data_IF_564929970808
#
_entry.id   IF_564929970808
#
_cell.length_a   1.000
_cell.length_b   1.000
_cell.length_c   1.000
_cell.angle_alpha   90.00
_cell.angle_beta   90.00
_cell.angle_gamma   90.00
#
_symmetry.space_group_name_H-M   'P 1'
#
loop_
_entity.id
_entity.type
_entity.pdbx_description
1 polymer ?
#
# COMPACT_ATOMS: atom_id res chain seq x y z
N UNK A 1 -19.53 27.39 -9.12
CA UNK A 1 -19.26 26.33 -9.20
C UNK A 1 -17.78 25.70 -9.00
N UNK A 2 -17.46 25.80 -7.88
CA UNK A 2 -16.09 24.86 -7.41
C UNK A 2 -16.25 23.54 -8.27
N UNK A 3 -15.44 23.35 -8.89
CA UNK A 3 -15.25 22.08 -9.29
C UNK A 3 -13.83 21.14 -7.85
N UNK A 4 -14.73 20.72 -6.89
CA UNK A 4 -14.57 20.04 -5.80
C UNK A 4 -14.05 18.61 -6.17
N UNK A 5 -12.80 18.94 -7.14
CA UNK A 5 -12.19 17.76 -7.19
C UNK A 5 -11.58 17.13 -5.84
N UNK A 6 -11.18 15.82 -5.39
CA UNK A 6 -10.78 15.60 -4.09
C UNK A 6 -9.33 16.07 -4.06
N UNK A 7 -9.05 16.42 -2.86
CA UNK A 7 -7.38 16.60 -2.22
C UNK A 7 -6.79 15.40 -2.96
N UNK A 8 -5.53 15.58 -3.71
CA UNK A 8 -4.77 14.80 -4.48
C UNK A 8 -4.10 13.44 -3.46
N UNK A 9 -4.06 13.96 -2.23
CA UNK A 9 -4.15 12.98 -1.03
C UNK A 9 -5.07 11.67 -0.74
N UNK A 10 -6.56 12.25 -0.85
CA UNK A 10 -7.53 11.82 -0.90
C UNK A 10 -7.57 10.59 -1.43
N UNK A 11 -7.51 10.79 -2.84
CA UNK A 11 -7.36 9.87 -4.43
C UNK A 11 -6.40 8.74 -4.23
N UNK A 12 -4.74 9.50 -3.85
CA UNK A 12 -3.60 8.45 -3.24
C UNK A 12 -4.34 7.42 -2.59
N UNK A 13 -4.66 7.67 -1.43
CA UNK A 13 -5.28 6.70 -0.30
C UNK A 13 -6.03 6.10 -0.76
N UNK A 14 -6.84 5.91 -1.34
CA UNK A 14 -8.21 5.41 -1.83
C UNK A 14 -7.16 4.34 -2.52
N UNK A 15 -6.51 4.79 -4.00
CA UNK A 15 -5.61 4.01 -4.77
C UNK A 15 -4.75 3.12 -4.12
N UNK A 16 -3.81 3.10 -2.54
CA UNK A 16 -2.95 2.85 -1.61
C UNK A 16 -4.02 1.58 -0.66
N UNK A 17 -4.87 2.18 -0.72
CA UNK A 17 -6.36 1.06 0.19
C UNK A 17 -6.29 0.09 -0.89
N UNK A 18 -6.76 0.45 -2.23
CA UNK A 18 -7.10 -1.07 -3.28
C UNK A 18 -5.79 -1.38 -3.87
N UNK A 19 -5.08 -1.00 -4.01
CA UNK A 19 -3.57 -1.60 -4.77
C UNK A 19 -3.47 -2.76 -3.50
N UNK A 20 -3.19 -2.91 -2.18
CA UNK A 20 -2.76 -3.28 -0.89
C UNK A 20 -4.45 -4.80 -0.95
N UNK A 21 -5.31 -4.06 -1.11
CA UNK A 21 -6.08 -5.48 -1.18
C UNK A 21 -5.94 -6.03 -2.23
N UNK A 22 -5.59 -5.68 -2.92
CA UNK A 22 -4.93 -6.31 -4.63
C UNK A 22 -3.64 -7.13 -4.29
N UNK A 23 -2.99 -7.11 -3.03
CA UNK A 23 -1.92 -7.43 -3.02
C UNK A 23 -1.76 -9.10 -3.02
N UNK A 24 -0.21 -9.41 -3.23
CA UNK A 24 0.09 -10.63 -3.63
C UNK A 24 -0.10 -11.53 -1.79
N UNK A 25 0.23 -10.81 -0.75
CA UNK A 25 -0.14 -11.43 0.74
C UNK A 25 -1.21 -11.43 0.82
N UNK A 26 -2.07 -10.44 0.45
CA UNK A 26 -3.40 -10.47 0.81
C UNK A 26 -4.30 -11.61 0.06
N UNK A 27 -3.76 -11.91 -1.00
CA UNK A 27 -4.67 -12.99 -1.91
C UNK A 27 -3.89 -14.03 -1.72
N UNK A 28 -3.18 -14.45 -1.08
CA UNK A 28 -2.21 -15.61 -0.29
C UNK A 28 -2.62 -15.79 0.63
N UNK A 29 -3.25 -15.33 1.54
CA UNK A 29 -4.28 -15.35 2.92
C UNK A 29 -5.59 -15.59 2.01
N UNK A 30 -6.10 -15.07 1.20
CA UNK A 30 -7.70 -15.29 0.92
C UNK A 30 -7.80 -16.60 0.22
N UNK A 31 -6.36 -16.68 -0.63
CA UNK A 31 -6.51 -18.39 -1.14
C UNK A 31 -6.41 -19.81 -0.33
N UNK A 32 -6.27 -18.92 0.91
CA UNK A 32 -6.07 -19.98 1.89
C UNK A 32 -7.80 -20.65 2.52
N UNK A 33 -8.25 -19.41 2.39
CA UNK A 33 -9.95 -19.44 3.37
C UNK A 33 -10.22 -20.43 1.96
N UNK A 34 -10.49 -19.84 0.32
CA UNK A 34 -11.40 -19.70 -0.20
C UNK A 34 -10.70 -21.49 -1.28
N UNK A 35 -11.26 -22.20 -1.18
CA UNK A 35 -11.43 -23.47 -1.79
C UNK A 35 -10.82 -23.41 -3.59
N UNK A 36 -9.86 -22.33 -3.82
CA UNK A 36 -9.97 -21.73 -5.78
C UNK A 36 -9.07 -20.95 -5.83
N UNK A 37 -8.98 -20.81 -7.03
CA UNK A 37 -7.69 -19.17 -7.53
C UNK A 37 -8.58 -18.13 -7.62
N UNK A 38 -8.24 -17.27 -6.16
CA UNK A 38 -9.17 -16.17 -6.19
C UNK A 38 -8.93 -15.18 -7.60
N UNK A 39 -7.78 -15.14 -8.15
CA UNK A 39 -8.17 -14.57 -9.25
C UNK A 39 -8.54 -15.07 -10.35
N UNK A 40 -9.23 -15.98 -10.30
CA UNK A 40 -9.80 -16.90 -11.32
C UNK A 40 -11.80 -16.08 -10.93
N UNK A 41 -11.74 -15.99 -9.70
CA UNK A 41 -13.36 -15.50 -9.25
C UNK A 41 -13.53 -13.72 -8.80
N UNK A 42 -12.48 -13.14 -8.98
CA UNK A 42 -12.55 -12.20 -9.21
C UNK A 42 -11.46 -10.74 -10.29
N UNK A 43 -12.25 -10.93 -11.50
CA UNK A 43 -11.80 -10.62 -13.01
C UNK A 43 -11.12 -9.17 -12.83
N UNK A 44 -11.68 -8.34 -12.15
CA UNK A 44 -11.76 -6.71 -11.52
C UNK A 44 -10.27 -6.88 -11.16
N UNK A 45 -10.04 -7.48 -9.56
CA UNK A 45 -8.30 -7.62 -9.21
C UNK A 45 -7.54 -7.67 -10.29
N UNK A 46 -7.60 -9.30 -11.03
CA UNK A 46 -6.85 -9.51 -11.78
C UNK A 46 -6.24 -8.19 -13.13
N UNK A 47 -7.40 -7.27 -13.24
CA UNK A 47 -6.99 -6.36 -14.51
C UNK A 47 -6.60 -4.98 -13.80
N UNK A 48 -6.97 -4.51 -12.49
CA UNK A 48 -6.29 -3.81 -11.60
C UNK A 48 -4.30 -3.93 -11.93
N UNK A 49 -4.34 -5.50 -11.18
CA UNK A 49 -2.54 -5.74 -10.86
C UNK A 49 -2.16 -5.55 -12.63
N UNK A 50 -2.95 -6.04 -13.34
CA UNK A 50 -1.97 -5.94 -14.65
C UNK A 50 -2.22 -4.23 -15.16
N UNK A 51 -2.83 -3.48 -14.67
CA UNK A 51 -2.80 -1.78 -14.54
C UNK A 51 -1.47 -1.17 -13.43
N UNK A 52 -0.82 -1.90 -12.54
CA UNK A 52 -0.16 -1.19 -11.99
C UNK A 52 0.82 -0.62 -12.13
N UNK A 53 1.66 -1.01 -13.28
CA UNK A 53 2.70 -0.31 -13.91
C UNK A 53 1.81 1.27 -14.61
N UNK A 54 0.75 1.72 -14.79
CA UNK A 54 0.11 2.30 -15.74
C UNK A 54 -0.20 3.61 -14.24
N UNK A 55 -1.02 2.98 -12.88
CA UNK A 55 -0.88 3.44 -11.90
C UNK A 55 0.59 4.35 -11.46
N UNK A 56 1.37 2.85 -11.07
CA UNK A 56 2.23 3.43 -10.67
C UNK A 56 3.19 4.53 -11.54
N UNK A 57 3.26 5.26 -12.64
CA UNK A 57 3.35 6.29 -13.58
C UNK A 57 2.74 7.55 -12.88
N UNK A 58 1.07 7.43 -12.27
CA UNK A 58 0.46 8.08 -12.59
C UNK A 58 0.86 8.89 -11.12
N UNK A 59 1.41 7.75 -10.05
CA UNK A 59 1.25 7.92 -8.06
C UNK A 59 3.10 8.62 -8.09
N UNK A 60 3.68 7.75 -9.24
CA UNK A 60 5.26 8.68 -9.04
C UNK A 60 5.82 9.88 -8.84
N UNK A 61 5.44 10.91 -9.79
CA UNK A 61 5.25 12.62 -9.71
C UNK A 61 4.86 12.98 -8.08
N UNK A 62 4.60 12.04 -7.52
CA UNK A 62 3.95 12.59 -5.91
C UNK A 62 5.00 12.18 -5.11
N UNK A 63 5.56 11.32 -5.11
CA UNK A 63 6.67 10.94 -4.03
C UNK A 63 7.45 11.76 -3.82
N UNK A 64 7.86 12.99 -4.42
CA UNK A 64 8.63 14.02 -4.13
C UNK A 64 7.78 15.28 -3.62
N UNK A 65 6.54 15.05 -3.53
CA UNK A 65 5.66 16.03 -3.19
C UNK A 65 5.87 16.89 -2.03
N UNK A 66 5.70 18.32 -1.85
CA UNK A 66 6.32 19.77 -1.00
C UNK A 66 5.29 18.87 0.50
N UNK A 67 4.05 18.66 -0.17
CA UNK A 67 3.17 18.47 1.20
C UNK A 67 3.08 17.16 1.44
N UNK A 68 3.31 16.83 3.33
CA UNK A 68 3.47 15.64 3.37
C UNK A 68 2.50 14.56 3.63
N UNK A 69 1.39 15.39 3.20
CA UNK A 69 -0.28 14.19 3.52
C UNK A 69 -0.39 14.04 1.94
N UNK A 70 0.43 14.51 0.43
CA UNK A 70 0.48 14.05 -0.47
C UNK A 70 1.42 12.54 -0.70
N UNK A 71 2.62 13.48 -0.59
CA UNK A 71 3.51 12.61 -0.05
C UNK A 71 3.59 11.04 0.21
N UNK A 72 3.11 11.11 1.23
CA UNK A 72 3.34 10.04 2.52
C UNK A 72 2.15 9.01 1.85
N UNK A 73 0.96 9.44 1.20
CA UNK A 73 -0.43 9.29 0.83
C UNK A 73 0.30 8.33 -0.77
N UNK A 74 0.91 9.05 -1.83
CA UNK A 74 1.87 8.65 -2.87
C UNK A 74 2.97 7.36 -2.16
N UNK A 75 3.76 7.52 -1.33
CA UNK A 75 4.66 6.26 -1.22
C UNK A 75 3.72 5.06 -0.75
N UNK A 76 2.57 5.11 0.08
CA UNK A 76 1.77 4.08 0.62
C UNK A 76 1.11 3.20 -0.52
N UNK A 77 0.59 4.20 -1.55
CA UNK A 77 0.01 3.76 -2.39
C UNK A 77 1.50 3.42 -4.08
N UNK A 78 2.54 3.86 -3.62
CA UNK A 78 3.17 3.11 -4.54
C UNK A 78 4.02 1.94 -4.18
N UNK A 79 4.02 1.37 -2.95
CA UNK A 79 4.40 0.04 -2.00
C UNK A 79 3.88 -1.08 -2.84
N UNK A 80 2.52 -1.28 -2.71
CA UNK A 80 1.65 -2.73 -3.49
C UNK A 80 1.67 -2.87 -5.11
N UNK A 81 1.86 -1.24 -5.81
CA UNK A 81 1.83 -1.29 -7.20
C UNK A 81 3.45 -2.00 -7.58
N UNK A 82 4.58 -1.69 -6.72
CA UNK A 82 5.95 -2.03 -7.50
C UNK A 82 6.16 -3.48 -7.24
N UNK A 83 5.20 -3.91 -6.62
CA UNK A 83 5.45 -6.19 -6.29
C UNK A 83 5.23 -6.38 -7.51
N UNK A 84 4.70 -5.52 -8.70
CA UNK A 84 4.51 -6.55 -9.82
C UNK A 84 6.11 -6.13 -10.50
N UNK A 85 6.28 -7.29 -11.55
CA UNK A 85 7.25 -7.92 -11.89
C UNK A 85 8.77 -6.88 -12.64
N UNK A 86 7.35 -6.18 -13.32
CA UNK A 86 7.93 -5.01 -14.39
C UNK A 86 8.38 -3.95 -13.90
N UNK A 87 7.94 -3.41 -12.11
CA UNK A 87 8.65 -2.30 -11.08
C UNK A 87 9.30 -2.60 -10.36
N UNK A 88 9.81 -3.78 -10.21
CA UNK A 88 10.90 -4.10 -9.07
C UNK A 88 12.05 -3.56 -9.22
N UNK A 89 12.43 -2.77 -10.06
CA UNK A 89 13.33 -2.05 -10.39
C UNK A 89 13.63 -0.71 -9.76
N UNK A 90 12.70 -0.37 -9.26
CA UNK A 90 11.94 0.66 -8.90
C UNK A 90 11.75 0.64 -7.07
N UNK A 91 12.13 -0.53 -6.75
CA UNK A 91 12.42 -1.21 -4.80
C UNK A 91 13.12 -0.37 -4.18
N UNK A 92 14.10 0.24 -4.98
CA UNK A 92 15.18 0.66 -4.06
C UNK A 92 14.98 2.18 -3.93
N UNK A 93 14.60 2.75 -5.12
CA UNK A 93 14.22 4.44 -5.37
C UNK A 93 12.95 4.50 -4.42
N UNK A 94 11.98 3.34 -4.47
CA UNK A 94 10.61 3.84 -3.66
C UNK A 94 11.08 3.43 -1.83
N UNK A 95 11.53 2.74 -1.59
CA UNK A 95 12.29 2.45 -0.02
C UNK A 95 13.21 3.41 0.24
N UNK A 96 13.87 4.44 -0.54
CA UNK A 96 14.23 5.70 -0.07
C UNK A 96 13.03 6.36 0.31
N UNK A 97 11.94 6.53 -0.07
CA UNK A 97 10.44 7.39 0.45
C UNK A 97 10.17 7.11 1.41
N UNK A 98 10.10 5.00 1.53
CA UNK A 98 9.39 4.51 2.03
C UNK A 98 10.57 4.53 3.91
N UNK A 99 11.35 4.89 3.87
CA UNK A 99 12.14 4.62 5.15
C UNK A 99 12.53 6.77 6.06
N UNK A 100 12.32 7.32 4.49
CA UNK A 100 11.85 9.12 4.98
C UNK A 100 10.78 8.98 5.93
N UNK A 101 9.62 8.48 5.10
CA UNK A 101 8.19 8.32 5.65
C UNK A 101 8.23 7.76 7.40
N UNK A 102 9.09 6.75 7.18
CA UNK A 102 8.79 5.82 8.35
C UNK A 102 10.03 6.83 9.62
N UNK A 103 10.97 8.09 9.17
CA UNK A 103 11.34 8.70 10.01
C UNK A 103 10.48 9.74 10.54
N UNK A 104 9.97 10.39 9.07
CA UNK A 104 9.21 11.57 9.63
C UNK A 104 7.57 11.52 9.23
N UNK A 105 6.91 10.59 9.94
CA UNK A 105 5.28 10.08 9.73
C UNK A 105 5.30 9.62 10.99
N UNK A 106 4.29 10.08 11.68
CA UNK A 106 3.26 9.33 13.26
C UNK A 106 1.95 8.86 13.11
N UNK A 107 1.44 8.50 11.41
CA UNK A 107 0.42 7.74 11.37
C UNK A 107 1.16 6.00 11.19
N UNK A 108 -0.05 5.89 12.04
CA UNK A 108 0.03 4.11 12.15
C UNK A 108 0.43 3.25 11.54
N UNK A 109 -0.77 3.89 10.32
CA UNK A 109 -1.34 2.86 9.18
C UNK A 109 -0.44 3.14 8.06
N UNK A 110 -0.13 4.24 7.79
CA UNK A 110 0.77 4.53 6.46
C UNK A 110 2.29 3.34 7.22
N UNK A 111 2.39 3.59 8.46
CA UNK A 111 3.78 3.13 9.07
C UNK A 111 3.46 1.91 8.94
N UNK A 112 2.77 1.10 9.44
CA UNK A 112 2.29 -0.36 9.56
C UNK A 112 2.85 -0.41 7.45
N UNK A 113 2.12 0.01 6.83
CA UNK A 113 1.79 -0.76 5.41
C UNK A 113 3.59 -0.35 4.89
N UNK A 114 4.06 0.35 5.20
CA UNK A 114 5.64 0.58 4.83
C UNK A 114 6.69 -0.13 5.33
N UNK A 115 6.58 -0.65 6.69
CA UNK A 115 7.19 -1.64 7.33
C UNK A 115 7.41 -2.94 6.63
N UNK A 116 5.71 -3.15 6.16
CA UNK A 116 5.53 -4.64 5.82
C UNK A 116 6.41 -5.31 4.70
N UNK A 117 6.12 -4.04 3.82
CA UNK A 117 6.52 -4.01 2.53
C UNK A 117 7.93 -3.97 2.60
N UNK A 118 9.00 -3.15 3.28
CA UNK A 118 10.45 -3.45 3.46
C UNK A 118 10.70 -5.24 4.01
N UNK A 119 10.10 -5.56 4.93
CA UNK A 119 10.12 -7.14 4.71
C UNK A 119 10.03 -8.09 3.91
N UNK A 120 8.65 -7.69 3.12
CA UNK A 120 8.16 -8.56 2.04
C UNK A 120 9.85 -8.46 1.14
N UNK A 121 10.23 -7.26 0.40
CA UNK A 121 11.47 -7.00 0.09
C UNK A 121 12.71 -7.45 0.37
N UNK A 122 12.80 -8.07 1.91
CA UNK A 122 13.61 -8.84 2.47
C UNK A 122 15.09 -7.60 3.07
N UNK A 123 14.05 -6.36 3.26
CA UNK A 123 15.00 -5.56 4.20
C UNK A 123 14.84 -5.10 5.52
N UNK A 124 16.11 -5.05 6.53
CA UNK A 124 16.10 -5.13 7.91
C UNK A 124 14.99 -4.05 8.39
N UNK A 125 14.12 -4.38 9.07
CA UNK A 125 12.91 -3.04 9.70
C UNK A 125 13.37 -2.72 11.14
N UNK A 126 14.00 -3.87 11.85
CA UNK A 126 14.27 -3.12 13.59
C UNK A 126 14.27 -1.93 13.67
N UNK A 127 15.90 -1.49 13.16
CA UNK A 127 16.21 0.16 13.56
C UNK A 127 14.86 0.94 13.15
N UNK A 128 14.05 0.95 12.41
CA UNK A 128 13.19 1.89 11.70
C UNK A 128 11.74 1.50 12.69
N UNK A 129 11.65 0.83 13.45
CA UNK A 129 10.38 0.44 14.27
C UNK A 129 10.45 1.20 15.45
N UNK A 130 9.33 2.10 15.53
CA UNK A 130 8.84 2.73 17.12
C UNK A 130 8.42 1.73 18.20
N UNK A 131 7.93 2.45 19.35
CA UNK A 131 7.35 1.05 20.27
C UNK A 131 6.16 0.83 20.07
N UNK A 132 5.24 2.03 19.07
CA UNK A 132 4.09 2.12 18.97
C UNK A 132 3.72 0.69 17.99
N UNK A 133 4.60 0.59 16.77
CA UNK A 133 5.45 -0.37 15.55
C UNK A 133 4.94 -1.23 16.39
N UNK A 134 5.74 -1.98 17.20
CA UNK A 134 6.06 -2.87 17.97
C UNK A 134 4.71 -3.83 18.41
N UNK A 135 4.37 -2.58 18.90
CA UNK A 135 3.14 -3.14 19.81
C UNK A 135 2.30 -3.34 18.99
N UNK A 136 1.49 -2.37 17.89
CA UNK A 136 1.01 -2.92 16.92
C UNK A 136 1.13 -4.25 16.31
N UNK A 137 2.14 -4.40 16.13
CA UNK A 137 2.39 -6.00 15.51
C UNK A 137 1.75 -6.86 16.14
N UNK A 138 2.63 -6.61 17.20
CA UNK A 138 2.23 -8.16 18.45
C UNK A 138 0.73 -7.94 18.46
N UNK A 139 -0.09 -7.09 18.74
CA UNK A 139 -1.53 -6.83 18.72
C UNK A 139 -2.29 -7.98 17.38
N UNK A 140 -1.43 -7.41 16.21
CA UNK A 140 -2.07 -8.22 14.84
C UNK A 140 -1.66 -10.00 14.92
N UNK A 141 -0.67 -10.18 15.66
CA UNK A 141 -0.50 -11.61 15.74
C UNK A 141 -1.29 -12.40 16.32
N UNK A 142 -2.45 -11.22 17.48
CA UNK A 142 -3.05 -12.29 18.94
C UNK A 142 -4.46 -12.20 18.16
N UNK A 143 -4.76 -11.40 17.41
CA UNK A 143 -5.91 -11.17 16.60
C UNK A 143 -6.44 -11.01 15.34
N UNK A 144 -6.75 -11.82 14.29
CA UNK A 144 -6.99 -11.34 12.91
C UNK A 144 -8.45 -12.29 12.09
N UNK A 145 -9.00 -11.80 12.86
CA UNK A 145 -10.78 -12.36 12.15
C UNK A 145 -10.73 -10.62 10.90
N UNK A 146 -9.88 -11.16 9.35
CA UNK A 146 -9.73 -10.20 8.40
C UNK A 146 -11.51 -9.84 8.03
N UNK A 147 -11.96 -8.56 8.50
CA UNK A 147 -13.10 -8.27 7.83
C UNK A 147 -12.67 -7.26 6.83
N UNK A 148 -12.57 -7.94 5.48
CA UNK A 148 -12.33 -7.43 4.57
C UNK A 148 -13.49 -6.71 3.99
N UNK A 149 -12.80 -5.49 3.54
CA UNK A 149 -14.53 -4.24 3.19
C UNK A 149 -14.07 -4.33 2.23
N UNK A 150 -14.79 -4.58 1.85
CA UNK A 150 -14.24 -4.99 -0.30
C UNK A 150 -14.98 -2.98 -0.41
N UNK A 151 -14.34 -2.51 -1.67
CA UNK A 151 -14.49 -1.39 -2.61
C UNK A 151 -15.54 -0.49 -1.79
N UNK A 152 -15.04 0.44 -1.27
CA UNK A 152 -15.18 2.41 -1.11
C UNK A 152 -15.14 2.62 -2.71
N UNK A 153 -16.31 2.96 -2.92
CA UNK A 153 -16.37 3.52 -4.11
C UNK A 153 -15.55 5.04 -4.42
N UNK A 154 -14.73 5.04 -5.74
CA UNK A 154 -13.59 6.07 -5.48
C UNK A 154 -13.86 7.63 -5.37
N UNK A 155 -13.14 8.54 -4.68
CA UNK A 155 -13.75 9.44 -4.33
C UNK A 155 -13.90 10.72 -5.48
N UNK A 156 -14.40 10.19 -6.33
CA UNK A 156 -14.25 11.60 -7.72
C UNK A 156 -15.30 11.32 -8.80
#
# INVERSE_FOLDING_TARGET
>A
MADSSPPPCLALNWLGSLAYDADDECLAIGGRGFNGDCLADYPEMRAFRDHRPAFYRAVSPFLGDEDTDVRDAAVTAAVPLIEHPDLTCHRDDVGRHVRRLLTDSTDRYSRSRCLDALRNWGYETTALETAADIAARTQHLRGGDWTGGFMDEPPF
#
